data_IF_498111970697
#
_entry.id   IF_498111970697
#
_cell.length_a   1.000
_cell.length_b   1.000
_cell.length_c   1.000
_cell.angle_alpha   90.00
_cell.angle_beta   90.00
_cell.angle_gamma   90.00
#
_symmetry.space_group_name_H-M   'P 1'
#
loop_
_entity.id
_entity.type
_entity.pdbx_description
1 polymer ?
#
# COMPACT_ATOMS: atom_id res chain seq x y z
N UNK A 1 33.33 7.06 -14.50
CA UNK A 1 31.45 7.56 -14.58
C UNK A 1 31.81 9.00 -15.88
N UNK A 2 31.20 8.58 -16.86
CA UNK A 2 31.05 9.97 -17.76
C UNK A 2 30.93 11.38 -17.09
N UNK A 3 31.84 12.41 -17.38
CA UNK A 3 31.12 13.68 -16.61
C UNK A 3 30.51 14.41 -17.69
N UNK A 4 29.72 15.21 -16.92
CA UNK A 4 28.42 16.07 -18.09
C UNK A 4 29.59 17.03 -18.55
N UNK A 5 29.60 17.29 -19.94
CA UNK A 5 30.86 18.21 -20.58
C UNK A 5 30.17 19.48 -20.07
N UNK A 6 29.02 19.75 -19.70
CA UNK A 6 28.38 21.26 -19.65
C UNK A 6 28.27 21.66 -18.34
N UNK A 7 28.50 21.05 -16.99
CA UNK A 7 27.85 21.09 -15.69
C UNK A 7 29.48 20.78 -14.95
N UNK A 8 30.25 20.10 -15.61
CA UNK A 8 31.76 19.26 -14.88
C UNK A 8 31.24 18.48 -13.51
N UNK A 9 30.15 18.01 -13.69
CA UNK A 9 29.40 17.32 -12.02
C UNK A 9 29.47 15.46 -13.09
N UNK A 10 29.56 14.78 -12.12
CA UNK A 10 29.64 13.59 -12.56
C UNK A 10 27.91 13.42 -13.21
N UNK A 11 27.48 12.56 -14.09
CA UNK A 11 26.36 12.22 -13.78
C UNK A 11 26.15 11.20 -12.82
N UNK A 12 25.58 11.62 -11.97
CA UNK A 12 24.64 10.28 -10.93
C UNK A 12 23.48 9.53 -11.63
N UNK A 13 23.66 8.60 -12.50
CA UNK A 13 22.53 8.01 -13.03
C UNK A 13 21.46 8.04 -11.51
N UNK A 14 20.59 8.19 -12.18
CA UNK A 14 19.24 8.25 -11.32
C UNK A 14 18.70 7.34 -10.71
N UNK A 15 19.18 6.57 -9.60
CA UNK A 15 18.91 5.62 -8.61
C UNK A 15 17.30 4.64 -8.86
N UNK A 16 17.64 3.99 -9.79
CA UNK A 16 16.26 2.59 -10.00
C UNK A 16 16.55 1.76 -8.53
N UNK A 17 15.28 1.71 -7.75
CA UNK A 17 14.75 0.92 -6.55
C UNK A 17 13.68 0.18 -6.73
N UNK A 18 13.40 -0.83 -6.39
CA UNK A 18 12.41 -1.81 -6.24
C UNK A 18 11.57 -2.04 -4.92
N UNK A 19 10.40 -1.56 -4.85
CA UNK A 19 9.55 -1.58 -3.31
C UNK A 19 8.35 -2.60 -3.76
N UNK A 20 7.59 -3.10 -2.75
CA UNK A 20 7.06 -3.96 -2.66
C UNK A 20 5.64 -3.74 -2.04
N UNK A 21 4.77 -4.01 -1.77
CA UNK A 21 3.50 -4.28 -0.68
C UNK A 21 2.73 -5.48 -1.20
N UNK A 22 2.79 -6.35 -0.03
CA UNK A 22 2.06 -8.21 0.05
C UNK A 22 1.16 -7.90 1.01
N UNK A 23 -0.20 -8.80 -0.03
CA UNK A 23 -1.37 -8.68 1.23
C UNK A 23 -1.99 -9.88 0.66
N UNK A 24 -2.56 -10.29 2.03
CA UNK A 24 -3.58 -11.58 1.74
C UNK A 24 -5.16 -11.27 1.79
N UNK A 25 -6.08 -11.22 0.89
CA UNK A 25 -7.34 -11.10 0.58
C UNK A 25 -7.48 -12.24 1.87
N UNK A 26 -9.30 -11.86 1.78
CA UNK A 26 -9.80 -13.06 2.52
C UNK A 26 -10.04 -14.72 2.33
N UNK A 27 -10.06 -15.41 3.60
CA UNK A 27 -10.26 -16.82 3.54
C UNK A 27 -11.72 -17.26 2.70
N UNK A 28 -11.85 -16.49 1.53
CA UNK A 28 -12.85 -17.00 1.05
C UNK A 28 -12.76 -17.35 -0.60
N UNK A 29 -13.57 -17.70 -1.60
CA UNK A 29 -13.74 -18.02 -2.84
C UNK A 29 -14.87 -16.75 -3.42
N UNK A 30 -15.10 -16.10 -3.15
CA UNK A 30 -15.95 -14.72 -3.79
C UNK A 30 -15.14 -14.45 -4.70
N UNK A 31 -16.48 -14.49 -6.18
CA UNK A 31 -15.77 -13.98 -7.34
C UNK A 31 -16.18 -12.37 -7.06
N UNK A 32 -14.85 -11.98 -8.12
CA UNK A 32 -14.91 -10.47 -8.01
C UNK A 32 -15.62 -10.08 -9.40
N UNK A 33 -16.26 -8.92 -9.19
CA UNK A 33 -17.17 -8.59 -10.60
C UNK A 33 -15.96 -7.52 -11.05
N UNK A 34 -16.02 -6.95 -12.30
CA UNK A 34 -15.55 -5.78 -12.99
C UNK A 34 -15.38 -5.10 -11.82
N UNK A 35 -15.06 -4.16 -11.79
CA UNK A 35 -14.94 -2.84 -10.69
C UNK A 35 -14.87 -3.42 -9.25
N UNK A 36 -14.92 -4.34 -8.77
CA UNK A 36 -14.53 -5.14 -7.47
C UNK A 36 -13.20 -4.43 -6.96
N UNK A 37 -12.73 -3.78 -5.67
CA UNK A 37 -11.79 -3.92 -5.12
C UNK A 37 -11.07 -5.06 -4.40
N UNK A 38 -10.19 -5.58 -5.09
CA UNK A 38 -9.21 -6.39 -4.35
C UNK A 38 -8.04 -5.83 -3.38
N UNK A 39 -8.39 -6.40 -2.19
CA UNK A 39 -8.06 -6.24 -0.55
C UNK A 39 -7.55 -6.81 0.47
N UNK A 40 -7.03 -6.61 1.53
CA UNK A 40 -6.28 -7.68 2.38
C UNK A 40 -7.51 -8.26 3.39
N UNK A 41 -7.55 -8.91 3.78
CA UNK A 41 -8.48 -9.53 4.52
C UNK A 41 -8.91 -7.85 5.97
N UNK A 42 -10.17 -8.24 6.41
CA UNK A 42 -10.66 -7.24 7.27
C UNK A 42 -10.91 -8.30 8.79
N UNK A 43 -9.98 -7.90 9.46
CA UNK A 43 -10.19 -8.29 11.13
C UNK A 43 -11.23 -7.56 12.16
N UNK A 44 -11.83 -8.07 12.52
CA UNK A 44 -12.68 -7.81 13.71
C UNK A 44 -12.46 -7.31 14.73
N UNK A 45 -12.62 -6.00 15.44
CA UNK A 45 -12.23 -5.63 16.54
C UNK A 45 -13.40 -5.95 17.98
N UNK A 46 -12.49 -6.94 18.89
CA UNK A 46 -13.53 -7.05 19.77
C UNK A 46 -13.12 -6.45 21.38
N UNK A 47 -11.92 -5.59 21.28
CA UNK A 47 -11.65 -4.56 22.10
C UNK A 47 -10.81 -3.22 22.24
N UNK A 48 -10.80 -2.27 22.75
CA UNK A 48 -9.74 -1.37 22.54
C UNK A 48 -9.90 -0.33 23.57
N UNK A 49 -8.70 -0.33 24.51
CA UNK A 49 -8.79 0.05 26.00
C UNK A 49 -8.77 1.50 25.99
N UNK A 50 -9.22 1.92 26.77
CA UNK A 50 -9.00 3.90 27.98
C UNK A 50 -7.94 4.02 28.18
N UNK A 51 -6.61 3.96 27.61
CA UNK A 51 -5.77 4.72 27.28
C UNK A 51 -4.66 5.21 26.76
N UNK A 52 -3.64 5.68 27.07
CA UNK A 52 -2.48 6.02 26.28
C UNK A 52 -1.48 5.48 26.12
N UNK A 53 -0.58 4.30 24.84
CA UNK A 53 -1.98 4.70 23.93
C UNK A 53 -2.94 3.50 23.75
N UNK A 54 -4.05 3.65 22.70
CA UNK A 54 -5.15 2.79 22.77
C UNK A 54 -3.94 1.97 22.15
N UNK A 55 -4.72 0.28 22.45
CA UNK A 55 -4.33 -1.03 22.61
C UNK A 55 -5.58 -1.40 22.23
N UNK A 56 -5.68 -2.07 20.41
CA UNK A 56 -6.70 -2.49 20.15
C UNK A 56 -6.49 -3.92 20.48
N UNK A 57 -7.66 -5.01 20.49
CA UNK A 57 -7.69 -6.57 20.97
C UNK A 57 -8.85 -6.94 19.50
N UNK A 58 -8.11 -7.82 18.57
CA UNK A 58 -8.88 -8.26 17.54
C UNK A 58 -9.44 -9.83 17.92
N UNK A 59 -11.25 -10.01 17.42
CA UNK A 59 -11.33 -11.31 17.20
C UNK A 59 -10.50 -12.29 17.03
N UNK A 60 -9.78 -12.19 15.61
CA UNK A 60 -8.65 -13.15 15.21
C UNK A 60 -7.27 -12.84 14.75
N UNK A 61 -6.32 -13.89 14.62
CA UNK A 61 -4.89 -12.90 14.31
C UNK A 61 -5.01 -12.31 13.26
N UNK A 62 -4.52 -10.65 13.37
CA UNK A 62 -4.10 -9.65 12.53
C UNK A 62 -3.28 -9.69 11.59
N UNK A 63 -2.26 -10.23 11.80
CA UNK A 63 -0.90 -10.78 10.99
C UNK A 63 -0.31 -9.60 10.35
N UNK A 64 -0.60 -8.14 10.87
CA UNK A 64 0.13 -7.25 11.16
C UNK A 64 1.46 -6.74 11.56
N UNK A 65 2.35 -6.55 11.40
CA UNK A 65 4.16 -5.79 11.97
C UNK A 65 3.80 -4.69 12.35
N UNK A 66 4.92 -4.16 13.00
CA UNK A 66 5.45 -3.12 13.27
C UNK A 66 5.68 -2.23 12.33
N UNK A 67 4.89 -0.77 12.45
CA UNK A 67 5.04 0.43 11.59
C UNK A 67 3.83 -0.10 9.98
N UNK A 68 3.14 -1.15 10.46
CA UNK A 68 1.96 -1.07 9.60
C UNK A 68 1.24 -0.29 9.75
N UNK A 69 -0.03 0.17 8.70
CA UNK A 69 -0.67 1.32 8.13
C UNK A 69 -2.23 0.66 8.24
N UNK A 70 -3.14 1.04 9.05
CA UNK A 70 -3.90 0.32 9.11
C UNK A 70 -5.71 1.57 8.75
N UNK A 71 -6.54 0.66 8.60
CA UNK A 71 -7.52 1.74 8.37
C UNK A 71 -8.77 1.52 9.31
N UNK A 72 -9.28 2.01 10.41
CA UNK A 72 -9.91 1.36 11.60
C UNK A 72 -11.22 1.90 11.30
N UNK A 73 -12.59 1.36 11.49
CA UNK A 73 -13.60 1.88 10.97
C UNK A 73 -15.06 1.41 12.23
N UNK A 74 -15.43 1.83 12.53
CA UNK A 74 -16.95 1.53 13.39
C UNK A 74 -16.56 0.94 14.51
N UNK A 75 -15.90 1.22 15.17
CA UNK A 75 -15.59 1.21 16.52
C UNK A 75 -16.37 2.38 17.26
N UNK A 76 -17.01 1.67 18.30
CA UNK A 76 -18.27 2.27 19.13
C UNK A 76 -17.99 2.99 20.43
N UNK A 77 -17.95 3.51 21.31
CA UNK A 77 -17.26 4.15 22.39
C UNK A 77 -15.90 4.77 22.41
N UNK A 78 -14.97 3.73 22.08
CA UNK A 78 -13.55 4.53 21.85
C UNK A 78 -13.32 5.14 20.70
N UNK A 79 -13.86 6.19 20.19
CA UNK A 79 -14.28 6.22 18.85
C UNK A 79 -12.75 6.96 18.29
N UNK A 80 -12.35 7.81 19.45
CA UNK A 80 -10.95 7.71 18.92
C UNK A 80 -9.72 6.87 18.39
N UNK A 81 -10.24 5.37 18.04
CA UNK A 81 -9.49 4.24 17.69
C UNK A 81 -9.58 4.37 16.21
N UNK A 82 -11.00 4.75 15.18
CA UNK A 82 -10.89 5.29 14.33
C UNK A 82 -10.44 5.89 13.21
N UNK A 83 -10.10 5.58 12.04
CA UNK A 83 -9.74 5.99 11.21
C UNK A 83 -8.04 5.45 10.70
N UNK A 84 -7.08 6.26 10.04
CA UNK A 84 -5.63 5.93 9.26
C UNK A 84 -4.96 5.76 10.64
N UNK A 85 -4.29 4.59 11.40
CA UNK A 85 -3.06 4.37 12.57
C UNK A 85 -1.96 4.28 12.25
N UNK A 86 -1.31 3.90 12.43
CA UNK A 86 0.34 3.07 12.62
C UNK A 86 0.20 2.45 14.00
N UNK A 87 0.79 1.22 13.70
CA UNK A 87 0.59 -0.12 14.39
C UNK A 87 1.65 -0.41 15.14
N UNK A 88 1.54 -0.86 16.46
CA UNK A 88 2.65 -1.62 17.26
C UNK A 88 2.30 -2.90 17.76
N UNK A 89 2.84 -3.30 17.16
CA UNK A 89 2.50 -5.26 17.36
C UNK A 89 2.54 -5.47 19.32
N UNK A 90 1.82 -6.10 19.61
CA UNK A 90 2.11 -6.47 21.19
C UNK A 90 1.96 -7.82 21.20
N UNK A 91 0.60 -8.57 20.33
CA UNK A 91 0.64 -9.91 20.40
C UNK A 91 0.07 -10.11 18.81
N UNK A 92 -0.15 -11.45 18.62
CA UNK A 92 -0.36 -11.72 17.35
C UNK A 92 -2.60 -11.18 17.52
N UNK A 93 -2.83 -10.54 18.37
CA UNK A 93 -4.38 -10.45 18.29
C UNK A 93 -4.55 -8.94 18.98
N UNK A 94 -3.37 -8.62 19.42
CA UNK A 94 -3.20 -6.66 20.11
C UNK A 94 -2.19 -6.43 19.70
N UNK A 95 -2.43 -5.00 19.26
CA UNK A 95 -1.39 -4.13 18.67
C UNK A 95 -2.01 -2.45 19.57
N UNK A 96 -0.91 -1.83 19.43
CA UNK A 96 -0.99 -0.28 19.88
C UNK A 96 -1.59 0.72 18.90
N UNK A 97 -2.12 1.63 19.09
CA UNK A 97 -2.28 2.61 18.15
C UNK A 97 -1.84 4.17 17.93
N UNK A 98 -0.80 4.23 17.22
CA UNK A 98 -0.11 5.35 16.56
C UNK A 98 -0.32 6.10 16.33
N UNK A 99 -0.22 7.73 16.33
CA UNK A 99 -0.11 8.91 14.97
C UNK A 99 0.62 8.32 14.02
N UNK A 100 -0.11 8.13 12.62
CA UNK A 100 0.40 7.89 11.40
C UNK A 100 2.09 8.36 10.97
N UNK A 101 1.73 9.69 11.30
CA UNK A 101 2.81 11.04 11.01
C UNK A 101 3.69 10.85 11.96
N UNK A 102 3.21 11.43 13.09
CA UNK A 102 4.21 11.63 14.04
C UNK A 102 4.56 10.40 14.96
N UNK A 103 3.96 9.19 14.98
CA UNK A 103 4.40 8.18 15.41
C UNK A 103 3.88 8.60 17.38
N UNK A 104 2.97 9.54 17.20
CA UNK A 104 2.70 9.45 18.97
C UNK A 104 1.66 8.99 19.54
N UNK A 105 1.38 8.61 20.39
CA UNK A 105 0.50 7.76 20.72
C UNK A 105 -0.81 7.84 20.73
N UNK A 106 -1.75 7.26 20.45
CA UNK A 106 -3.23 8.20 20.48
C UNK A 106 -3.68 7.74 21.97
N UNK A 107 -4.57 8.90 22.44
CA UNK A 107 -5.11 8.52 23.65
C UNK A 107 -6.82 8.08 23.34
N UNK A 108 -7.11 6.81 24.51
CA UNK A 108 -8.31 6.91 24.18
C UNK A 108 -9.52 8.08 24.36
N UNK A 109 -10.70 7.81 23.96
CA UNK A 109 -11.50 9.18 24.45
C UNK A 109 -12.58 8.99 25.69
N UNK A 110 -13.33 7.22 25.28
CA UNK A 110 -14.28 6.92 26.41
C UNK A 110 -13.83 5.15 26.22
N UNK A 111 -14.43 4.49 27.49
CA UNK A 111 -14.62 3.09 26.77
C UNK A 111 -15.03 2.24 25.82
N UNK A 112 -14.70 1.42 25.32
CA UNK A 112 -15.01 0.63 23.72
C UNK A 112 -16.29 -0.03 24.50
N UNK A 113 -17.38 0.52 23.10
CA UNK A 113 -18.61 -0.57 24.07
C UNK A 113 -18.63 -1.72 22.93
N UNK A 114 -18.50 -1.09 21.62
CA UNK A 114 -18.69 -2.49 20.35
C UNK A 114 -17.70 -2.28 18.89
N UNK A 115 -18.33 -3.18 18.13
CA UNK A 115 -18.12 -3.20 17.26
C UNK A 115 -16.12 -2.96 16.72
N UNK A 116 -16.32 -2.03 15.24
CA UNK A 116 -14.70 -1.70 14.97
C UNK A 116 -14.14 -2.73 13.85
N UNK A 117 -14.05 -2.66 12.72
CA UNK A 117 -12.98 -3.42 11.71
C UNK A 117 -11.69 -2.65 11.52
N UNK A 118 -10.66 -3.76 11.74
CA UNK A 118 -9.66 -3.18 10.65
C UNK A 118 -8.62 -4.04 9.64
N UNK A 119 -8.76 -2.57 8.75
CA UNK A 119 -7.71 -3.42 7.29
C UNK A 119 -6.32 -2.62 7.48
N UNK A 120 -5.26 -3.52 6.62
CA UNK A 120 -4.08 -3.36 6.41
C UNK A 120 -4.32 -2.04 4.96
N UNK A 121 -3.44 -1.08 5.48
CA UNK A 121 -3.02 -0.23 3.85
C UNK A 121 -2.12 -0.49 3.06
N UNK A 122 -2.36 -0.98 1.76
CA UNK A 122 -1.29 -1.46 0.94
C UNK A 122 -0.14 -0.01 0.67
N UNK A 123 0.79 -0.26 1.46
CA UNK A 123 1.87 0.93 1.48
C UNK A 123 3.32 0.48 0.73
N UNK A 124 3.91 1.32 -0.06
CA UNK A 124 5.22 1.12 -0.44
C UNK A 124 6.30 2.38 0.31
N UNK A 125 6.91 1.21 1.66
CA UNK A 125 7.73 2.27 2.20
C UNK A 125 8.83 3.00 1.46
N UNK A 126 9.51 4.47 1.71
CA UNK A 126 10.22 4.58 1.45
C UNK A 126 10.96 4.33 0.23
N UNK A 127 10.06 4.57 -0.84
CA UNK A 127 10.02 4.76 -2.09
C UNK A 127 11.09 6.33 -2.81
N UNK A 128 11.04 7.17 -2.14
CA UNK A 128 12.01 8.31 -1.86
C UNK A 128 12.94 8.40 -0.76
N UNK A 129 13.87 9.25 -1.15
CA UNK A 129 14.65 9.14 -0.03
C UNK A 129 14.64 10.22 1.56
N UNK A 130 13.78 11.39 1.19
CA UNK A 130 13.82 12.21 1.47
C UNK A 130 11.70 12.97 1.72
N UNK A 131 11.25 13.33 2.71
CA UNK A 131 10.14 13.88 2.82
C UNK A 131 9.83 14.63 1.25
N UNK A 132 8.65 14.39 0.75
CA UNK A 132 8.25 15.62 -0.43
C UNK A 132 9.05 14.94 -1.91
N UNK A 133 9.77 13.96 -1.52
CA UNK A 133 10.84 13.45 -2.73
C UNK A 133 10.05 13.07 -4.11
N UNK A 134 10.60 13.03 -5.02
CA UNK A 134 9.90 12.76 -6.56
C UNK A 134 10.58 11.68 -7.35
N UNK A 135 9.46 11.42 -8.39
CA UNK A 135 10.68 9.87 -9.11
C UNK A 135 9.59 9.50 -10.25
N UNK A 136 9.94 8.68 -11.03
CA UNK A 136 9.00 8.17 -11.91
C UNK A 136 8.36 6.67 -11.78
N UNK A 137 7.59 6.15 -11.63
CA UNK A 137 7.54 4.37 -11.94
C UNK A 137 7.91 4.35 -12.88
N UNK A 138 8.60 2.92 -13.66
CA UNK A 138 9.26 2.36 -14.85
C UNK A 138 8.65 1.40 -15.11
N UNK A 139 8.12 0.52 -14.56
CA UNK A 139 7.42 -0.81 -14.34
C UNK A 139 6.57 -1.23 -13.11
N UNK A 140 5.42 -1.97 -13.61
CA UNK A 140 4.70 -2.31 -12.48
C UNK A 140 4.80 -3.79 -12.57
N UNK A 141 5.13 -5.02 -11.08
CA UNK A 141 4.93 -5.97 -11.32
C UNK A 141 3.43 -6.44 -10.44
N UNK A 142 2.69 -6.78 -11.15
CA UNK A 142 1.63 -7.96 -10.00
C UNK A 142 1.68 -9.35 -10.03
N UNK A 143 1.79 -9.94 -8.83
CA UNK A 143 2.17 -11.54 -8.68
C UNK A 143 0.87 -11.81 -7.97
N UNK A 144 0.24 -12.42 -8.34
CA UNK A 144 -0.73 -13.87 -7.33
C UNK A 144 -0.75 -15.12 -7.07
N UNK A 145 -0.47 -15.13 -5.81
CA UNK A 145 -0.33 -16.55 -5.67
C UNK A 145 -1.57 -17.75 -5.87
N UNK A 146 -1.74 -17.44 -6.66
CA UNK A 146 -2.77 -18.56 -7.39
C UNK A 146 -1.85 -18.76 -9.20
N UNK A 147 -2.21 -20.10 -9.12
CA UNK A 147 -1.41 -20.80 -10.66
C UNK A 147 -2.32 -20.80 -12.35
N UNK A 148 -3.85 -20.29 -11.57
CA UNK A 148 -4.74 -20.57 -12.14
C UNK A 148 -5.54 -19.60 -12.99
N UNK A 149 -4.88 -17.83 -12.59
CA UNK A 149 -5.41 -16.86 -12.74
C UNK A 149 -5.12 -16.40 -14.46
N UNK A 150 -6.32 -16.78 -15.50
CA UNK A 150 -6.36 -16.51 -16.67
C UNK A 150 -7.42 -15.27 -17.11
N UNK A 151 -6.38 -14.53 -17.86
CA UNK A 151 -6.99 -13.56 -18.48
C UNK A 151 -7.67 -12.54 -17.46
N UNK A 152 -7.27 -12.20 -15.80
CA UNK A 152 -7.27 -11.58 -15.06
C UNK A 152 -7.06 -10.43 -14.86
N UNK A 153 -7.66 -9.15 -15.46
CA UNK A 153 -7.25 -7.86 -15.36
C UNK A 153 -7.43 -6.94 -14.12
N UNK A 154 -6.04 -6.14 -14.30
CA UNK A 154 -6.23 -5.63 -12.54
C UNK A 154 -6.15 -4.06 -12.46
N UNK A 155 -6.60 -3.02 -12.41
CA UNK A 155 -5.81 -1.60 -12.10
C UNK A 155 -5.43 -1.43 -10.61
N UNK A 156 -4.00 -1.09 -10.88
CA UNK A 156 -3.05 -0.72 -9.79
C UNK A 156 -3.53 0.83 -9.89
N UNK A 157 -4.19 1.77 -8.63
CA UNK A 157 -4.20 3.33 -8.77
C UNK A 157 -3.19 3.34 -7.27
N UNK A 158 -1.78 4.39 -7.59
CA UNK A 158 -1.30 5.03 -6.57
C UNK A 158 -1.88 6.21 -6.19
N UNK A 159 -1.32 6.63 -4.52
CA UNK A 159 -1.49 8.03 -3.96
C UNK A 159 -0.20 8.79 -3.38
N UNK A 160 -0.11 9.45 -3.28
CA UNK A 160 0.82 10.10 -2.03
C UNK A 160 0.58 10.23 -0.97
N UNK A 161 -0.88 9.63 -0.78
CA UNK A 161 -1.34 9.59 0.64
C UNK A 161 -2.03 8.48 1.41
N UNK A 162 -2.24 8.10 2.22
CA UNK A 162 -3.30 6.67 2.77
C UNK A 162 -4.54 6.83 2.04
N UNK A 163 -5.57 5.99 1.57
CA UNK A 163 -6.43 6.19 1.60
C UNK A 163 -7.20 5.51 2.21
N UNK A 164 -8.91 6.01 2.99
CA UNK A 164 -9.18 4.64 2.96
C UNK A 164 -9.88 3.22 2.52
N UNK A 165 -9.35 2.25 2.98
CA UNK A 165 -8.95 1.19 2.40
C UNK A 165 -10.60 0.77 2.04
N UNK A 166 -11.53 -0.18 1.21
CA UNK A 166 -12.19 -0.73 0.41
C UNK A 166 -12.18 -2.04 0.76
N UNK A 167 -13.76 -2.70 1.56
CA UNK A 167 -13.66 -4.08 1.65
C UNK A 167 -13.43 -4.61 0.41
N UNK A 168 -12.65 -5.75 0.56
CA UNK A 168 -12.76 -7.08 -0.76
C UNK A 168 -14.12 -7.58 -1.43
N UNK A 169 -13.68 -7.37 -2.61
CA UNK A 169 -15.24 -8.09 -3.23
C UNK A 169 -16.32 -6.19 -3.39
N UNK A 170 -15.84 -5.65 -2.49
CA UNK A 170 -17.00 -4.11 -2.77
C UNK A 170 -16.37 -3.53 -3.82
N UNK A 171 -17.73 -2.95 -4.26
CA UNK A 171 -17.32 -2.21 -5.46
C UNK A 171 -16.70 -0.84 -5.27
N UNK A 172 -15.59 -0.32 -6.09
CA UNK A 172 -14.67 0.38 -5.65
C UNK A 172 -15.07 1.48 -6.07
N UNK A 173 -15.19 3.02 -5.20
CA UNK A 173 -15.62 3.95 -5.29
C UNK A 173 -14.25 4.92 -5.53
N UNK A 174 -14.06 5.88 -6.54
CA UNK A 174 -13.85 6.35 -6.79
C UNK A 174 -13.69 7.71 -6.66
N UNK A 175 -13.09 8.48 -5.66
CA UNK A 175 -14.05 9.77 -4.92
C UNK A 175 -12.86 10.84 -5.10
N UNK A 176 -13.49 12.01 -5.45
CA UNK A 176 -13.17 13.24 -5.97
C UNK A 176 -12.22 14.18 -4.87
N UNK A 177 -12.62 13.65 -3.59
CA UNK A 177 -11.95 14.49 -2.78
C UNK A 177 -10.00 13.34 -2.84
N UNK A 178 -10.07 12.30 -3.03
CA UNK A 178 -8.61 11.39 -3.65
C UNK A 178 -8.25 11.94 -4.97
N UNK A 179 -8.24 13.52 -5.66
CA UNK A 179 -8.09 13.76 -6.93
C UNK A 179 -6.80 14.31 -6.55
N UNK A 180 -6.34 15.21 -5.93
CA UNK A 180 -5.20 16.26 -5.36
C UNK A 180 -3.99 15.30 -5.34
N UNK A 181 -4.22 13.94 -4.73
CA UNK A 181 -3.36 13.03 -4.05
C UNK A 181 -2.97 11.67 -5.17
N UNK A 182 -4.16 11.86 -6.15
CA UNK A 182 -3.89 10.37 -7.17
C UNK A 182 -2.58 10.43 -7.91
N UNK A 183 -1.33 9.78 -7.70
CA UNK A 183 -0.72 10.09 -8.89
C UNK A 183 -0.81 9.36 -10.38
N UNK A 184 -1.64 8.10 -10.46
CA UNK A 184 -2.27 7.75 -11.58
C UNK A 184 -2.50 6.50 -11.27
N UNK A 185 -2.25 5.21 -12.64
CA UNK A 185 -2.81 4.08 -12.03
C UNK A 185 -2.24 3.32 -13.71
N UNK A 186 -2.45 2.18 -13.25
CA UNK A 186 -1.76 1.28 -14.01
C UNK A 186 -2.47 0.19 -14.19
N UNK A 187 -2.85 -0.47 -15.90
CA UNK A 187 -3.67 -1.50 -15.80
C UNK A 187 -2.65 -2.71 -16.30
N UNK A 188 -3.02 -3.87 -15.58
CA UNK A 188 -2.03 -5.26 -15.83
C UNK A 188 -3.36 -6.16 -16.12
N UNK A 189 -2.67 -7.08 -17.15
CA UNK A 189 -3.40 -8.39 -17.72
C UNK A 189 -2.34 -9.75 -17.44
N UNK A 190 -2.63 -10.29 -16.42
CA UNK A 190 -2.22 -11.75 -16.23
C UNK A 190 -2.63 -12.73 -17.68
N UNK A 191 -1.90 -12.82 -18.39
CA UNK A 191 -2.20 -13.19 -19.59
C UNK A 191 -2.23 -14.87 -20.10
N UNK A 192 -0.85 -15.59 -18.78
CA UNK A 192 -1.00 -16.91 -18.85
C UNK A 192 -0.58 -17.40 -17.91
N UNK A 193 -0.99 -18.36 -17.45
CA UNK A 193 -0.99 -19.47 -16.31
C UNK A 193 0.38 -20.42 -16.91
N UNK A 194 1.68 -20.64 -16.22
CA UNK A 194 2.58 -21.36 -16.58
C UNK A 194 2.21 -22.67 -16.47
N UNK A 195 3.02 -23.39 -17.11
CA UNK A 195 2.63 -25.71 -16.80
C UNK A 195 2.39 -25.65 -15.62
N UNK A 196 2.12 -27.20 -15.77
CA UNK A 196 1.16 -27.83 -14.66
C UNK A 196 2.03 -27.47 -13.28
N UNK A 197 1.39 -27.52 -12.03
CA UNK A 197 2.12 -27.47 -10.87
C UNK A 197 2.18 -26.17 -10.65
N UNK A 198 2.23 -24.99 -11.22
CA UNK A 198 2.48 -23.82 -11.10
C UNK A 198 1.74 -23.40 -9.88
N UNK A 199 2.05 -22.00 -9.20
CA UNK A 199 1.69 -21.72 -7.46
C UNK A 199 1.57 -20.21 -7.08
N UNK A 200 1.61 -19.39 -8.81
CA UNK A 200 1.72 -18.21 -8.89
C UNK A 200 1.77 -17.76 -10.79
N UNK A 201 0.62 -16.62 -10.49
CA UNK A 201 0.49 -16.07 -12.17
C UNK A 201 0.82 -14.77 -12.01
N UNK A 202 1.66 -14.13 -12.48
CA UNK A 202 2.40 -12.60 -12.75
C UNK A 202 2.24 -12.25 -13.87
N UNK A 203 2.61 -10.84 -13.79
CA UNK A 203 2.53 -9.72 -15.42
C UNK A 203 3.65 -8.89 -14.79
N UNK A 204 4.59 -8.45 -15.45
CA UNK A 204 5.47 -7.25 -15.15
C UNK A 204 5.17 -6.45 -16.29
N UNK A 205 5.00 -5.39 -16.41
CA UNK A 205 4.75 -4.06 -17.36
C UNK A 205 5.70 -3.09 -17.33
N UNK A 206 6.51 -2.96 -18.18
CA UNK A 206 7.63 -1.65 -18.72
C UNK A 206 6.89 -0.59 -18.96
N UNK A 207 6.41 0.56 -18.05
CA UNK A 207 6.25 1.61 -18.63
C UNK A 207 6.76 2.23 -20.28
N UNK A 208 6.35 2.60 -21.15
CA UNK A 208 6.95 3.61 -21.95
C UNK A 208 7.11 4.44 -21.83
N UNK A 209 6.43 5.15 -20.99
CA UNK A 209 6.82 6.61 -20.44
C UNK A 209 6.77 6.09 -18.53
N UNK A 210 8.00 7.39 -18.32
CA UNK A 210 8.17 6.85 -16.48
C UNK A 210 6.26 7.41 -15.94
N UNK A 211 5.65 6.90 -15.06
CA UNK A 211 4.16 7.53 -14.50
C UNK A 211 4.97 8.42 -13.11
N UNK A 212 4.92 9.72 -13.54
CA UNK A 212 5.27 10.78 -12.81
C UNK A 212 4.93 10.47 -11.12
N UNK A 213 5.12 10.63 -9.66
CA UNK A 213 4.98 10.97 -8.36
C UNK A 213 5.53 12.00 -7.81
N UNK A 214 4.92 12.44 -6.60
CA UNK A 214 5.45 13.46 -5.87
C UNK A 214 4.75 12.67 -4.33
N UNK A 215 5.61 12.48 -3.47
CA UNK A 215 5.13 12.10 -2.23
C UNK A 215 5.01 13.47 -1.49
N UNK A 216 4.05 13.24 -0.72
CA UNK A 216 3.55 14.29 0.14
C UNK A 216 5.20 15.32 0.93
N UNK A 217 4.95 16.54 1.58
CA UNK A 217 6.30 17.12 1.77
C UNK A 217 6.47 16.63 3.29
N UNK A 218 5.43 15.74 3.96
CA UNK A 218 5.90 14.82 5.23
C UNK A 218 5.78 13.28 4.88
N UNK A 219 6.18 12.95 3.71
CA UNK A 219 6.29 11.31 3.29
C UNK A 219 7.10 10.85 2.45
N UNK A 220 7.97 9.59 2.56
CA UNK A 220 8.26 9.18 1.55
C UNK A 220 7.74 7.93 0.90
N UNK A 221 6.81 7.50 0.52
CA UNK A 221 6.09 6.57 0.72
C UNK A 221 4.66 6.81 0.13
N UNK A 222 4.36 5.74 -0.71
CA UNK A 222 3.13 5.18 -1.63
C UNK A 222 2.26 4.40 -1.15
N UNK A 223 1.31 4.62 -1.81
CA UNK A 223 0.02 3.85 -1.30
C UNK A 223 -0.75 3.29 -2.62
N UNK A 224 -1.57 1.83 -2.39
CA UNK A 224 -1.92 1.27 -3.83
C UNK A 224 -3.24 1.30 -3.54
N UNK A 225 -4.61 0.69 -4.18
CA UNK A 225 -5.72 0.60 -3.97
C UNK A 225 -5.87 -0.13 -5.98
N UNK A 226 -5.93 -1.52 -5.53
CA UNK A 226 -6.40 -2.54 -6.47
C UNK A 226 -7.78 -2.61 -6.80
N UNK A 227 -7.96 -2.56 -7.93
CA UNK A 227 -9.39 -3.06 -8.64
C UNK A 227 -9.16 -4.31 -9.84
N UNK A 228 -10.16 -5.07 -9.74
CA UNK A 228 -10.72 -6.12 -10.80
C UNK A 228 -11.23 -5.33 -12.10
N UNK A 229 -10.65 -5.28 -12.70
CA UNK A 229 -11.46 -5.37 -13.99
C UNK A 229 -12.19 -6.15 -14.65
N UNK A 230 -11.91 -7.28 -14.55
CA UNK A 230 -12.94 -8.13 -14.80
C UNK A 230 -13.15 -8.95 -14.34
N UNK A 231 -14.30 -9.92 -14.84
CA UNK A 231 -14.64 -11.12 -13.49
C UNK A 231 -13.57 -12.32 -13.39
N UNK A 232 -13.04 -12.66 -11.94
CA UNK A 232 -12.51 -13.89 -11.88
C UNK A 232 -12.55 -14.05 -10.45
N UNK A 233 -12.60 -15.56 -10.34
CA UNK A 233 -13.09 -16.14 -8.79
C UNK A 233 -11.99 -16.46 -8.42
N UNK A 234 -11.10 -15.60 -7.08
CA UNK A 234 -9.55 -15.77 -6.53
C UNK A 234 -9.93 -17.32 -5.70
N UNK A 235 -8.76 -18.19 -5.24
CA UNK A 235 -8.08 -18.42 -4.54
C UNK A 235 -8.25 -18.16 -3.11
N UNK A 236 -9.18 -19.30 -2.10
CA UNK A 236 -9.20 -18.32 -0.42
C UNK A 236 -7.92 -18.49 -0.44
N UNK A 237 -7.78 -17.17 0.52
CA UNK A 237 -6.62 -16.54 1.31
C UNK A 237 -5.25 -16.46 0.66
N UNK A 238 -5.80 -15.74 -0.93
CA UNK A 238 -4.09 -16.13 -1.38
C UNK A 238 -3.68 -14.93 -1.48
N UNK A 239 -2.40 -14.79 -1.72
CA UNK A 239 -1.86 -13.40 -1.65
C UNK A 239 -1.70 -12.84 -2.85
N UNK A 240 -1.48 -11.25 -2.53
CA UNK A 240 -1.01 -10.43 -4.04
C UNK A 240 0.19 -10.20 -3.63
N UNK A 241 0.78 -9.63 -4.64
CA UNK A 241 2.43 -9.13 -4.21
C UNK A 241 1.97 -7.79 -5.70
N UNK A 242 2.08 -6.48 -5.06
CA UNK A 242 2.35 -5.24 -5.98
C UNK A 242 3.76 -4.85 -5.61
N UNK A 243 5.08 -4.97 -6.94
CA UNK A 243 5.91 -4.15 -7.05
C UNK A 243 6.33 -3.30 -8.08
N UNK A 244 7.07 -1.92 -7.21
CA UNK A 244 7.14 -0.80 -8.27
C UNK A 244 8.55 -0.62 -8.37
N UNK A 245 8.95 -0.56 -9.86
CA UNK A 245 10.32 -0.27 -9.74
C UNK A 245 9.74 1.41 -9.84
N UNK A 246 11.36 2.16 -9.29
CA UNK A 246 11.04 3.49 -9.56
C UNK A 246 12.61 4.02 -9.63
N UNK A 247 12.02 5.12 -10.35
CA UNK A 247 13.19 5.65 -10.44
C UNK A 247 13.38 7.14 -9.82
N UNK A 248 14.00 7.44 -8.93
CA UNK A 248 14.21 8.24 -8.12
C UNK A 248 14.36 9.41 -8.78
N UNK A 249 14.08 10.70 -8.65
CA UNK A 249 14.81 11.88 -9.59
C UNK A 249 15.62 12.34 -8.39
N UNK A 250 17.00 12.86 -8.88
CA UNK A 250 17.99 13.19 -7.94
C UNK A 250 17.74 14.04 -6.72
N UNK A 251 18.05 14.02 -5.84
CA UNK A 251 18.04 15.19 -4.90
C UNK A 251 19.25 16.59 -5.50
N UNK A 252 19.09 17.75 -5.70
CA UNK A 252 20.52 18.49 -6.15
C UNK A 252 21.25 18.35 -5.12
N UNK A 253 22.47 17.45 -5.75
CA UNK A 253 23.66 17.96 -4.69
C UNK A 253 24.42 18.42 -5.11
N UNK A 254 24.75 19.53 -4.41
CA UNK A 254 25.23 21.01 -4.57
C UNK A 254 26.83 20.25 -4.36
N UNK A 255 27.68 19.69 -5.12
CA UNK A 255 28.96 19.50 -4.93
C UNK A 255 30.05 20.87 -4.62
N UNK A 256 30.53 21.32 -3.83
CA UNK A 256 31.09 22.12 -3.73
C UNK A 256 32.27 21.60 -3.90
N UNK A 257 32.92 21.97 -4.65
CA UNK A 257 34.33 22.06 -4.85
C UNK A 257 35.09 22.33 -3.96
N UNK A 258 35.85 21.58 -3.47
CA UNK A 258 36.86 22.19 -2.18
C UNK A 258 38.07 22.24 -2.83
N UNK A 259 38.28 23.64 -2.52
CA UNK A 259 39.29 24.72 -2.66
C UNK A 259 40.31 24.40 -4.29
N UNK A 260 40.20 25.99 -4.97
CA UNK A 260 41.13 26.11 -5.87
C UNK A 260 42.42 26.85 -4.84
#
# INVERSE_FOLDING_TARGET
MPINPATGTLQQQSPIIKKAATFTRPADTTQYAAGDAVAPATVAISGATNASPIVVTTSAPHLLNNDDRVFIAGVVGNTNANGIRKVKVLTSTTFSLLNEKTGAAIAGNAAYVSGGTVQPILRLDSVVPTPGGSGGIVAVRLQVKNGTVTLGTFRVRIFSRPVNQIADNAAFTLLDANRDYRQGYIDLTILTTDGAGSDSSEVNVQLAQPLPFVCESDRTDLFIQITALGAFTPSSGETYRVELTIRRNEVASAFKVAGS
#
